data_IF_262822806917
#
_entry.id   IF_262822806917
#
_cell.length_a   1.000
_cell.length_b   1.000
_cell.length_c   1.000
_cell.angle_alpha   90.00
_cell.angle_beta   90.00
_cell.angle_gamma   90.00
#
_symmetry.space_group_name_H-M   'P 1'
#
loop_
_entity.id
_entity.type
_entity.pdbx_description
1 polymer ?
#
# COMPACT_ATOMS: atom_id res chain seq x y z
N UNK A 1 8.09 -42.06 15.58
CA UNK A 1 8.83 -41.16 15.11
C UNK A 1 7.72 -39.92 13.92
N UNK A 2 7.89 -38.90 13.89
CA UNK A 2 7.38 -37.53 14.13
C UNK A 2 5.95 -37.85 12.75
N UNK A 3 4.79 -37.87 12.76
CA UNK A 3 3.96 -37.27 11.68
C UNK A 3 3.21 -36.30 11.57
N UNK A 4 3.96 -35.07 11.68
CA UNK A 4 3.80 -33.48 11.91
C UNK A 4 4.51 -33.34 10.58
N UNK A 5 3.72 -31.96 9.91
CA UNK A 5 4.12 -31.58 8.87
C UNK A 5 5.04 -30.44 9.28
N UNK A 6 6.32 -30.29 9.07
CA UNK A 6 7.04 -29.66 9.81
C UNK A 6 7.36 -28.06 8.92
N UNK A 7 7.51 -27.00 9.56
CA UNK A 7 7.94 -25.36 9.16
C UNK A 7 8.63 -25.36 8.30
N UNK A 8 8.94 -24.44 7.83
CA UNK A 8 10.33 -24.15 7.21
C UNK A 8 11.15 -23.04 7.90
N UNK A 9 12.68 -23.31 7.88
CA UNK A 9 13.94 -22.92 8.69
C UNK A 9 13.71 -21.10 8.48
N UNK A 10 13.50 -20.73 9.85
CA UNK A 10 13.63 -19.18 10.02
C UNK A 10 14.55 -18.45 9.67
N UNK A 11 15.77 -19.03 9.95
CA UNK A 11 17.29 -18.90 9.97
C UNK A 11 17.54 -18.70 8.13
N UNK A 12 17.12 -19.81 7.50
CA UNK A 12 17.62 -20.21 5.81
C UNK A 12 17.53 -18.64 5.11
N UNK A 13 18.50 -18.14 4.78
CA UNK A 13 18.22 -16.95 3.60
C UNK A 13 17.93 -17.59 2.55
N UNK A 14 16.89 -16.49 1.85
CA UNK A 14 16.32 -17.00 0.70
C UNK A 14 16.36 -15.83 0.17
N UNK A 15 17.20 -15.87 -1.15
CA UNK A 15 17.10 -14.98 -2.30
C UNK A 15 16.11 -15.01 -2.59
N UNK A 16 15.17 -13.71 -2.30
CA UNK A 16 14.24 -13.43 -3.16
C UNK A 16 14.25 -12.77 -4.47
N UNK A 17 13.96 -13.42 -5.27
CA UNK A 17 13.81 -12.85 -6.86
C UNK A 17 13.56 -11.08 -6.61
N UNK A 18 13.89 -10.86 -7.24
CA UNK A 18 14.12 -8.56 -7.25
C UNK A 18 12.82 -8.59 -7.47
N UNK A 19 11.89 -9.13 -7.94
CA UNK A 19 9.93 -9.20 -8.31
C UNK A 19 9.40 -9.14 -6.54
N UNK A 20 8.93 -8.21 -6.99
CA UNK A 20 7.56 -8.71 -5.64
C UNK A 20 6.79 -9.28 -6.04
N UNK A 21 6.12 -8.81 -7.17
CA UNK A 21 5.39 -9.81 -8.03
C UNK A 21 4.86 -11.11 -7.58
N UNK A 22 6.39 -12.10 -7.99
CA UNK A 22 6.43 -13.21 -6.98
C UNK A 22 6.21 -14.23 -5.97
N UNK A 23 5.43 -12.82 -5.30
CA UNK A 23 5.11 -13.06 -3.53
C UNK A 23 3.66 -12.93 -3.76
N UNK A 24 3.43 -12.38 -4.94
CA UNK A 24 1.31 -11.65 -4.73
C UNK A 24 1.21 -12.97 -5.73
N UNK A 25 0.04 -13.59 -5.34
CA UNK A 25 -0.69 -14.70 -6.10
C UNK A 25 -1.40 -13.57 -7.47
N UNK A 26 -1.74 -14.41 -8.55
CA UNK A 26 -2.71 -13.85 -9.52
C UNK A 26 -3.99 -13.33 -9.01
N UNK A 27 -4.46 -13.78 -7.91
CA UNK A 27 -5.83 -13.66 -7.96
C UNK A 27 -6.10 -12.36 -6.78
N UNK A 28 -5.17 -11.98 -6.11
CA UNK A 28 -4.36 -11.25 -5.37
C UNK A 28 -5.48 -9.95 -5.08
N UNK A 29 -6.12 -9.65 -4.06
CA UNK A 29 -6.82 -8.31 -4.45
C UNK A 29 -6.36 -6.97 -4.50
N UNK A 30 -4.82 -7.10 -3.89
CA UNK A 30 -4.42 -5.80 -4.22
C UNK A 30 -3.99 -5.61 -5.73
N UNK A 31 -3.68 -6.55 -6.60
CA UNK A 31 -3.71 -6.70 -8.41
C UNK A 31 -5.39 -5.32 -8.61
N UNK A 32 -6.06 -5.63 -8.47
CA UNK A 32 -6.78 -4.89 -8.66
C UNK A 32 -7.50 -3.36 -8.22
N UNK A 33 -6.88 -3.32 -6.90
CA UNK A 33 -6.98 -2.06 -6.45
C UNK A 33 -5.58 -1.22 -7.16
N UNK A 34 -4.41 -1.64 -7.42
CA UNK A 34 -3.12 -1.26 -8.70
C UNK A 34 -3.95 -0.59 -9.38
N UNK A 35 -4.72 -1.59 -10.19
CA UNK A 35 -5.21 -1.38 -11.79
C UNK A 35 -6.18 -0.74 -11.65
N UNK A 36 -7.26 -0.49 -10.47
CA UNK A 36 -8.43 0.08 -10.54
C UNK A 36 -8.24 1.71 -10.24
N UNK A 37 -6.90 1.99 -9.15
CA UNK A 37 -6.63 3.08 -9.34
C UNK A 37 -5.49 4.11 -10.38
N UNK A 38 -5.16 3.27 -11.15
CA UNK A 38 -4.36 3.59 -12.77
C UNK A 38 -5.44 3.66 -13.36
N UNK A 39 -6.35 3.44 -13.58
CA UNK A 39 -7.74 4.23 -14.57
C UNK A 39 -8.36 5.28 -14.29
N UNK A 40 -8.32 5.82 -12.71
CA UNK A 40 -8.77 7.32 -12.14
C UNK A 40 -7.92 8.43 -12.58
N UNK A 41 -8.62 9.34 -13.48
CA UNK A 41 -8.33 10.50 -13.56
C UNK A 41 -8.37 11.48 -12.03
N UNK A 42 -7.34 11.06 -10.67
CA UNK A 42 -7.59 11.76 -9.94
C UNK A 42 -7.51 12.98 -9.93
N UNK A 43 -7.01 13.55 -10.73
CA UNK A 43 -7.12 15.33 -11.01
C UNK A 43 -8.05 15.77 -11.10
N UNK A 44 -8.90 15.30 -11.89
CA UNK A 44 -10.71 15.48 -12.40
C UNK A 44 -11.48 15.28 -11.35
N UNK A 45 -11.33 14.12 -10.16
CA UNK A 45 -12.23 14.02 -8.92
C UNK A 45 -11.96 14.87 -8.09
N UNK A 46 -10.53 15.90 -8.10
CA UNK A 46 -10.60 17.05 -7.21
C UNK A 46 -9.45 16.39 -6.06
N UNK A 47 -8.25 15.82 -6.21
CA UNK A 47 -7.39 14.93 -5.37
C UNK A 47 -6.09 16.51 -5.67
N UNK A 48 -5.69 16.64 -4.69
CA UNK A 48 -4.96 17.54 -4.52
C UNK A 48 -3.32 17.22 -4.58
N UNK A 49 -2.71 17.39 -4.89
CA UNK A 49 -0.70 17.45 -4.97
C UNK A 49 -0.73 16.32 -6.10
N UNK A 50 -1.54 16.17 -7.18
CA UNK A 50 -1.09 15.75 -8.22
C UNK A 50 -0.19 16.32 -9.16
N UNK A 51 0.25 17.54 -9.14
CA UNK A 51 1.26 18.32 -9.26
C UNK A 51 2.55 18.75 -7.79
N UNK A 52 3.71 18.50 -8.14
CA UNK A 52 4.58 18.69 -7.18
C UNK A 52 4.76 19.60 -6.49
N UNK A 53 5.07 20.29 -5.72
CA UNK A 53 5.43 21.23 -5.23
C UNK A 53 7.00 22.02 -5.56
N UNK A 54 6.87 23.27 -5.77
CA UNK A 54 8.32 23.97 -6.22
C UNK A 54 9.19 24.04 -5.23
N UNK A 55 8.77 24.08 -4.13
CA UNK A 55 9.89 23.89 -3.15
C UNK A 55 9.13 23.52 -2.26
N UNK A 56 10.30 22.62 -1.00
CA UNK A 56 10.02 22.06 -0.01
C UNK A 56 10.59 20.42 -0.29
N UNK A 57 10.19 19.57 0.52
CA UNK A 57 10.15 18.14 0.36
C UNK A 57 9.00 17.25 -0.48
N UNK A 58 8.83 16.39 -1.83
CA UNK A 58 8.11 16.60 -2.38
C UNK A 58 6.83 15.50 -1.45
N UNK A 59 5.42 15.55 -1.69
CA UNK A 59 4.53 14.78 -1.20
C UNK A 59 4.47 13.50 -2.03
N UNK A 60 4.07 12.52 -1.25
CA UNK A 60 3.55 11.46 -1.90
C UNK A 60 2.64 11.80 -3.47
N UNK A 61 2.61 10.90 -4.25
CA UNK A 61 1.63 11.18 -5.24
C UNK A 61 0.47 10.53 -4.66
N UNK A 62 -0.66 11.23 -5.14
CA UNK A 62 -2.13 10.56 -4.26
C UNK A 62 -2.75 9.09 -4.84
N UNK A 63 -2.26 8.57 -6.10
CA UNK A 63 -2.45 7.08 -6.49
C UNK A 63 -1.90 6.40 -4.97
N UNK A 64 -0.86 6.05 -4.68
CA UNK A 64 -0.25 5.64 -3.60
C UNK A 64 -1.01 5.77 -2.31
N UNK A 65 -1.45 7.25 -1.85
CA UNK A 65 -2.00 7.32 -0.57
C UNK A 65 -3.90 6.70 -0.84
N UNK A 66 -4.03 6.57 -2.23
CA UNK A 66 -5.26 6.33 -2.10
C UNK A 66 -5.34 4.75 -2.13
N UNK A 67 -4.45 4.01 -2.77
CA UNK A 67 -4.15 2.66 -3.17
C UNK A 67 -4.40 2.44 -1.51
N UNK A 68 -3.20 2.77 -0.18
CA UNK A 68 -2.82 2.56 0.62
C UNK A 68 -4.42 2.56 1.45
N UNK A 69 -5.17 3.46 1.23
CA UNK A 69 -6.59 3.91 2.13
C UNK A 69 -7.50 2.94 1.95
N UNK A 70 -7.85 2.41 0.53
CA UNK A 70 -8.63 1.48 -0.17
C UNK A 70 -8.44 -0.12 0.21
N UNK A 71 -6.54 -0.12 0.32
CA UNK A 71 -5.92 -1.46 1.06
C UNK A 71 -6.69 -1.64 2.68
N UNK A 72 -6.98 -0.55 3.28
CA UNK A 72 -6.97 -0.30 4.71
C UNK A 72 -8.55 -0.75 5.17
N UNK A 73 -9.70 -0.56 4.22
CA UNK A 73 -10.87 -0.40 4.14
C UNK A 73 -11.01 -1.75 3.74
N UNK A 74 -10.37 -1.98 2.78
CA UNK A 74 -10.48 -4.16 2.20
C UNK A 74 -10.56 -4.93 3.44
N UNK A 75 -9.39 -4.69 3.86
CA UNK A 75 -8.46 -5.31 4.83
C UNK A 75 -8.78 -4.78 6.59
N UNK A 76 -9.77 -4.05 6.68
CA UNK A 76 -10.54 -4.00 8.26
C UNK A 76 -9.35 -3.46 8.82
N UNK A 77 -8.20 -2.51 8.15
CA UNK A 77 -7.06 -1.47 8.84
C UNK A 77 -7.41 -0.16 9.04
N UNK A 78 -8.03 0.29 10.08
CA UNK A 78 -8.78 1.34 10.14
C UNK A 78 -7.77 2.45 10.57
N UNK A 79 -6.55 2.07 11.19
CA UNK A 79 -5.74 2.52 12.18
C UNK A 79 -4.43 3.31 11.21
N UNK A 80 -4.26 4.67 11.00
CA UNK A 80 -2.95 5.07 10.06
C UNK A 80 -1.48 5.07 10.48
N UNK A 81 -1.59 4.30 11.94
CA UNK A 81 -0.19 3.86 12.57
C UNK A 81 -0.11 2.53 12.29
N UNK A 82 -1.14 1.65 12.28
CA UNK A 82 -1.22 0.12 11.73
C UNK A 82 -0.50 -0.03 10.29
N UNK A 83 -1.48 0.88 9.34
CA UNK A 83 -1.01 0.49 7.82
C UNK A 83 0.20 1.37 7.74
N UNK A 84 0.91 2.26 8.50
CA UNK A 84 1.92 2.69 8.62
C UNK A 84 3.06 1.53 8.77
N UNK A 85 3.33 0.78 9.80
CA UNK A 85 3.61 -0.40 10.16
C UNK A 85 3.77 -1.48 8.91
N UNK A 86 2.26 -1.97 8.39
CA UNK A 86 2.06 -2.50 7.34
C UNK A 86 2.75 -2.10 6.37
N UNK A 87 2.83 -1.25 5.34
CA UNK A 87 3.80 -0.94 4.76
C UNK A 87 5.05 -1.12 4.93
N UNK A 88 6.25 -1.32 6.12
CA UNK A 88 7.18 -1.91 6.40
C UNK A 88 7.12 -3.67 6.43
N UNK A 89 6.57 -4.64 6.51
CA UNK A 89 6.18 -5.91 6.81
C UNK A 89 5.63 -6.70 5.82
N UNK A 90 4.76 -6.06 5.22
CA UNK A 90 3.32 -6.37 4.47
C UNK A 90 3.91 -6.67 2.68
N UNK A 91 3.76 -7.57 2.62
CA UNK A 91 4.65 -8.02 1.01
C UNK A 91 3.51 -7.42 -0.13
N UNK A 92 2.09 -7.31 0.49
CA UNK A 92 0.75 -6.90 -0.55
C UNK A 92 1.28 -5.16 -0.57
N UNK A 93 1.35 -4.79 0.58
CA UNK A 93 1.46 -3.40 0.57
C UNK A 93 2.76 -3.03 -0.04
N UNK A 94 4.14 -3.58 0.34
CA UNK A 94 5.46 -3.28 -0.16
C UNK A 94 5.32 -3.27 -1.74
N UNK A 95 4.57 -4.14 -2.50
CA UNK A 95 4.26 -4.18 -3.90
C UNK A 95 3.42 -3.43 -4.35
N UNK A 96 2.22 -3.04 -3.54
CA UNK A 96 1.07 -1.72 -4.05
C UNK A 96 1.88 -0.64 -3.74
N UNK A 97 2.66 -0.32 -2.89
CA UNK A 97 3.21 0.91 -2.67
C UNK A 97 4.77 0.99 -3.35
N UNK A 98 4.84 0.68 -4.29
CA UNK A 98 6.48 0.22 -4.65
C UNK A 98 7.62 0.74 -3.52
N UNK A 99 7.12 -0.32 -2.00
CA UNK A 99 8.11 0.05 -0.78
C UNK A 99 8.38 1.19 -0.16
N UNK A 100 7.28 2.40 -0.56
CA UNK A 100 7.01 3.68 -0.25
C UNK A 100 6.01 3.28 1.55
N UNK A 101 6.98 3.71 2.61
CA UNK A 101 6.09 4.09 3.63
C UNK A 101 6.14 5.26 4.13
N UNK A 102 4.47 5.99 3.74
CA UNK A 102 4.06 6.66 4.07
C UNK A 102 3.77 6.79 6.17
N UNK A 103 4.39 8.26 6.81
CA UNK A 103 4.07 8.22 7.89
C UNK A 103 2.54 8.32 8.50
N UNK A 104 2.36 7.77 9.50
CA UNK A 104 1.00 7.84 10.20
C UNK A 104 0.33 9.07 9.90
N UNK A 105 0.98 10.37 9.68
CA UNK A 105 0.47 11.63 9.87
C UNK A 105 0.02 11.79 8.59
N UNK A 106 0.45 11.68 7.46
CA UNK A 106 0.37 11.51 6.11
C UNK A 106 -0.64 10.69 6.06
N UNK A 107 -0.90 9.39 5.92
CA UNK A 107 -2.24 8.97 5.92
C UNK A 107 -3.14 8.96 6.60
N UNK A 108 -3.17 9.64 7.79
CA UNK A 108 -4.23 10.16 8.70
C UNK A 108 -5.00 11.70 7.78
N UNK A 109 -4.02 12.65 7.62
CA UNK A 109 -4.19 14.06 6.83
C UNK A 109 -4.87 13.83 4.86
N UNK A 110 -4.31 12.70 4.82
CA UNK A 110 -5.00 12.36 3.41
C UNK A 110 -6.60 12.00 3.11
N UNK A 111 -6.98 10.73 4.89
CA UNK A 111 -8.14 10.60 4.83
C UNK A 111 -9.29 11.44 5.04
N UNK A 112 -8.14 12.32 6.11
CA UNK A 112 -9.12 13.75 6.46
C UNK A 112 -9.93 14.64 5.49
N UNK A 113 -8.82 14.80 4.58
CA UNK A 113 -9.01 15.49 3.48
C UNK A 113 -9.77 15.32 2.45
N UNK A 114 -9.65 13.91 1.54
CA UNK A 114 -10.44 12.63 1.07
C UNK A 114 -11.58 12.05 1.68
N UNK A 115 -11.81 12.21 2.83
CA UNK A 115 -12.77 11.24 3.10
C UNK A 115 -14.11 11.23 2.69
N UNK A 116 -14.44 12.38 2.17
CA UNK A 116 -15.87 13.02 1.51
C UNK A 116 -15.93 12.59 -0.01
N UNK A 117 -14.34 12.47 -0.51
CA UNK A 117 -14.81 12.38 -1.81
C UNK A 117 -14.94 11.05 -2.29
N UNK A 118 -14.10 9.89 -1.24
CA UNK A 118 -14.52 8.39 -1.36
C UNK A 118 -15.32 7.87 -0.84
N UNK A 119 -15.66 8.56 -0.37
CA UNK A 119 -17.77 7.78 0.25
C UNK A 119 -18.68 8.16 -0.72
#
# INVERSE_FOLDING_TARGET
>A
MGRFVEGANCSQATLLRECLEDFIAEDNPVRIVDAFVDELDLASMGFEGTTPAITGRPSYHPPVLLMLYIYGFLNRVQSSRRLERECQRDVELMRLTGRLAPDFKTIAEFRRSNGAVAS
#
